data_IF_854609846839
#
_entry.id   IF_854609846839
#
_cell.length_a   1.000
_cell.length_b   1.000
_cell.length_c   1.000
_cell.angle_alpha   90.00
_cell.angle_beta   90.00
_cell.angle_gamma   90.00
#
_symmetry.space_group_name_H-M   'P 1'
#
loop_
_entity.id
_entity.type
_entity.pdbx_description
1 polymer ?
#
# COMPACT_ATOMS: atom_id res chain seq x y z
N UNK A 1 -8.56 20.47 -33.27
CA UNK A 1 -7.89 19.08 -32.96
C UNK A 1 -8.28 18.42 -31.88
N UNK A 2 -9.01 17.67 -31.85
CA UNK A 2 -10.13 16.69 -30.55
C UNK A 2 -9.24 15.95 -29.97
N UNK A 3 -8.63 16.32 -28.67
CA UNK A 3 -7.45 15.38 -27.61
C UNK A 3 -8.52 14.31 -27.29
N UNK A 4 -7.94 13.18 -27.47
CA UNK A 4 -9.36 11.55 -26.81
C UNK A 4 -9.19 11.79 -25.13
N UNK A 5 -10.31 11.83 -24.74
CA UNK A 5 -10.25 11.72 -23.08
C UNK A 5 -10.15 10.12 -23.26
N UNK A 6 -9.01 9.87 -22.58
CA UNK A 6 -8.83 8.37 -22.03
C UNK A 6 -9.63 7.71 -20.85
N UNK A 7 -10.24 6.87 -21.00
CA UNK A 7 -10.95 6.18 -20.02
C UNK A 7 -10.31 6.28 -18.31
N UNK A 8 -10.64 7.02 -17.65
CA UNK A 8 -9.92 7.41 -16.43
C UNK A 8 -10.30 6.13 -15.90
N UNK A 9 -9.73 4.79 -15.46
CA UNK A 9 -10.64 3.90 -14.31
C UNK A 9 -10.91 5.09 -12.86
N UNK A 10 -12.05 4.59 -12.93
CA UNK A 10 -12.72 5.65 -11.66
C UNK A 10 -11.76 5.65 -10.58
N UNK A 11 -11.06 6.77 -10.21
CA UNK A 11 -10.59 7.42 -9.50
C UNK A 11 -10.43 6.86 -7.96
N UNK A 12 -10.04 5.65 -7.28
CA UNK A 12 -10.23 5.35 -6.14
C UNK A 12 -10.23 6.49 -5.05
N UNK A 13 -11.99 7.09 -4.85
CA UNK A 13 -11.75 8.15 -4.10
C UNK A 13 -11.28 8.48 -3.08
N UNK A 14 -10.03 9.42 -2.51
CA UNK A 14 -9.47 10.14 -1.77
C UNK A 14 -10.08 9.84 -0.80
N UNK A 15 -9.96 9.48 0.68
CA UNK A 15 -10.70 9.78 2.21
C UNK A 15 -10.73 11.10 1.81
N UNK A 16 -9.50 12.07 2.43
CA UNK A 16 -9.13 13.21 2.17
C UNK A 16 -9.15 14.11 1.12
N UNK A 17 -10.31 14.64 0.85
CA UNK A 17 -10.48 16.03 -0.40
C UNK A 17 -9.26 16.88 0.15
N UNK A 18 -9.00 17.52 -1.16
CA UNK A 18 -7.67 18.77 -1.20
C UNK A 18 -8.16 19.62 0.00
N UNK A 19 -7.45 20.25 0.71
CA UNK A 19 -7.54 21.41 1.75
C UNK A 19 -7.97 20.26 3.16
N UNK A 20 -8.18 19.29 2.98
CA UNK A 20 -8.62 18.63 4.35
C UNK A 20 -7.44 19.03 5.17
N UNK A 21 -7.23 19.27 6.33
CA UNK A 21 -5.75 19.82 7.36
C UNK A 21 -6.06 18.63 8.07
N UNK A 22 -4.62 17.41 7.91
CA UNK A 22 -4.57 16.16 8.35
C UNK A 22 -4.04 16.45 10.16
N UNK A 23 -4.83 16.73 10.71
CA UNK A 23 -4.58 16.84 12.22
C UNK A 23 -3.74 15.36 12.47
N UNK A 24 -2.50 15.93 13.59
CA UNK A 24 -1.53 14.84 14.35
C UNK A 24 -0.47 14.36 13.88
N UNK A 25 -0.67 14.50 12.32
CA UNK A 25 0.61 14.16 11.62
C UNK A 25 2.05 15.17 12.34
N UNK A 26 1.98 16.10 12.57
CA UNK A 26 3.08 17.19 12.61
C UNK A 26 3.58 16.55 14.06
N UNK A 27 4.61 16.36 14.29
CA UNK A 27 5.37 16.37 16.04
C UNK A 27 6.07 17.07 15.87
N UNK A 28 6.21 18.53 15.23
CA UNK A 28 7.21 19.76 15.52
C UNK A 28 6.32 20.52 16.32
N UNK A 29 7.33 21.25 17.22
CA UNK A 29 6.35 22.32 17.90
C UNK A 29 5.92 23.62 17.68
N UNK A 30 6.24 24.29 16.34
CA UNK A 30 6.57 25.07 15.82
C UNK A 30 5.97 24.79 14.12
N UNK A 31 5.36 23.72 14.31
CA UNK A 31 5.12 22.87 12.59
C UNK A 31 3.49 23.05 12.87
N UNK A 32 2.90 23.58 11.43
CA UNK A 32 1.41 23.20 10.35
C UNK A 32 1.31 21.77 10.56
N UNK A 33 0.11 21.56 10.80
CA UNK A 33 -0.44 19.86 10.17
C UNK A 33 -0.36 20.41 8.88
N UNK A 34 -0.12 19.22 7.90
CA UNK A 34 0.23 19.44 6.38
C UNK A 34 -1.16 19.72 5.98
N UNK A 35 -1.27 19.73 4.65
CA UNK A 35 -3.05 19.89 4.48
C UNK A 35 -2.97 18.77 3.17
N UNK A 36 -4.17 17.86 2.93
CA UNK A 36 -4.09 17.25 1.58
C UNK A 36 -3.73 17.97 0.38
N UNK A 37 -3.43 17.27 -0.59
CA UNK A 37 -3.16 18.24 -1.66
C UNK A 37 -4.18 17.62 -2.77
N UNK A 38 -4.21 17.77 -4.18
CA UNK A 38 -5.29 17.44 -5.03
C UNK A 38 -4.55 15.89 -5.28
N UNK A 39 -5.34 14.94 -5.62
CA UNK A 39 -4.93 13.55 -5.77
C UNK A 39 -4.24 13.38 -6.67
N UNK A 40 -4.33 14.53 -8.24
CA UNK A 40 -3.34 14.04 -8.73
C UNK A 40 -1.96 14.67 -8.89
N UNK A 41 -1.72 15.53 -7.66
CA UNK A 41 -0.33 16.14 -7.16
C UNK A 41 0.36 14.78 -6.36
N UNK A 42 -0.35 14.18 -6.11
CA UNK A 42 0.59 12.41 -5.17
C UNK A 42 0.55 11.51 -6.55
N UNK A 43 1.89 10.95 -6.00
CA UNK A 43 2.32 9.88 -7.25
C UNK A 43 1.40 8.57 -7.96
N UNK A 44 1.58 8.32 -8.64
CA UNK A 44 0.86 7.16 -8.99
C UNK A 44 0.61 6.20 -7.62
N UNK A 45 1.99 5.79 -7.47
CA UNK A 45 2.72 4.85 -6.85
C UNK A 45 1.43 4.45 -5.25
N UNK A 46 0.94 5.94 -5.35
CA UNK A 46 0.35 5.34 -3.67
C UNK A 46 -0.90 5.00 -4.05
N UNK A 47 -1.69 5.17 -5.27
CA UNK A 47 -3.18 4.56 -5.66
C UNK A 47 -3.00 2.82 -5.74
N UNK A 48 -1.85 2.81 -5.79
CA UNK A 48 -1.58 1.16 -6.23
C UNK A 48 -0.84 0.48 -5.00
N UNK A 49 -0.82 1.14 -3.37
CA UNK A 49 -0.61 0.98 -2.53
C UNK A 49 -1.48 -0.74 -1.83
N UNK A 50 -2.91 -0.20 -1.77
CA UNK A 50 -4.10 -1.04 -1.32
C UNK A 50 -4.34 -1.66 -2.43
N UNK A 51 -4.21 -2.05 -3.74
CA UNK A 51 -4.23 -2.64 -4.43
C UNK A 51 -3.76 -3.97 -4.23
N UNK A 52 -4.44 -4.91 -3.55
CA UNK A 52 -4.20 -6.75 -3.42
C UNK A 52 -3.47 -7.16 -4.88
N UNK A 53 -4.11 -7.29 -5.75
CA UNK A 53 -4.12 -8.15 -7.08
C UNK A 53 -2.15 -7.96 -7.46
N UNK A 54 -2.19 -5.94 -7.38
CA UNK A 54 -0.56 -5.69 -7.91
C UNK A 54 -0.17 -6.25 -6.64
N UNK A 55 -0.31 -5.77 -5.48
CA UNK A 55 0.83 -6.50 -4.23
C UNK A 55 1.18 -7.98 -4.06
N UNK A 56 0.28 -8.75 -4.33
CA UNK A 56 -0.06 -10.19 -5.25
C UNK A 56 0.95 -10.58 -6.06
N UNK A 57 0.91 -10.39 -7.05
CA UNK A 57 1.91 -10.07 -8.55
C UNK A 57 3.08 -9.82 -8.33
N UNK A 58 3.33 -8.65 -7.31
CA UNK A 58 4.73 -8.09 -7.31
C UNK A 58 5.75 -8.95 -6.46
N UNK A 59 4.96 -9.52 -5.27
CA UNK A 59 5.90 -10.26 -3.92
C UNK A 59 5.41 -12.32 -4.58
N UNK A 60 4.86 -12.23 -5.58
CA UNK A 60 4.56 -13.89 -5.76
C UNK A 60 6.11 -14.68 -6.80
N UNK A 61 7.03 -13.74 -6.96
CA UNK A 61 8.00 -13.93 -7.76
C UNK A 61 9.36 -14.57 -6.54
N UNK A 62 10.07 -15.51 -6.84
CA UNK A 62 11.25 -16.14 -6.68
C UNK A 62 12.42 -14.62 -6.27
N UNK A 63 12.42 -14.08 -7.61
CA UNK A 63 13.34 -12.99 -7.31
C UNK A 63 12.60 -11.89 -6.51
N UNK A 64 11.37 -11.59 -5.39
CA UNK A 64 11.22 -10.48 -4.83
C UNK A 64 11.55 -11.57 -2.87
N UNK A 65 12.03 -10.56 -2.35
CA UNK A 65 12.45 -10.98 -0.89
C UNK A 65 11.41 -11.04 -0.43
N UNK A 66 9.75 -10.38 -0.15
CA UNK A 66 8.66 -10.79 0.21
C UNK A 66 8.30 -11.81 0.08
N UNK A 67 8.59 -13.37 -0.78
CA UNK A 67 8.24 -14.35 -1.35
C UNK A 67 8.83 -15.09 -0.45
N UNK A 68 10.46 -15.33 -0.33
CA UNK A 68 11.28 -16.08 0.42
C UNK A 68 10.80 -15.75 2.25
N UNK A 69 10.15 -14.25 2.60
CA UNK A 69 9.26 -14.11 3.78
C UNK A 69 8.66 -14.91 4.25
N UNK A 70 7.65 -15.21 2.95
CA UNK A 70 6.30 -16.09 3.19
C UNK A 70 6.24 -17.73 3.21
N UNK A 71 6.96 -18.46 2.55
CA UNK A 71 8.00 -19.08 2.85
C UNK A 71 8.07 -19.60 4.03
N UNK A 72 9.36 -18.96 4.51
CA UNK A 72 9.71 -19.24 5.70
C UNK A 72 9.07 -19.40 7.00
N UNK A 73 8.19 -17.90 7.28
CA UNK A 73 7.28 -18.29 8.18
C UNK A 73 6.08 -19.46 7.66
N UNK A 74 6.20 -19.45 6.68
CA UNK A 74 4.55 -20.75 6.24
C UNK A 74 5.79 -22.50 6.76
N UNK A 75 7.22 -22.30 7.04
CA UNK A 75 7.50 -23.69 7.14
C UNK A 75 7.99 -23.31 8.99
N UNK A 76 8.45 -22.48 9.66
CA UNK A 76 8.21 -22.44 10.89
C UNK A 76 7.04 -22.49 11.61
N UNK A 77 5.76 -21.98 10.71
CA UNK A 77 4.54 -22.56 11.31
C UNK A 77 3.96 -24.12 11.15
N UNK A 78 4.69 -24.84 10.55
CA UNK A 78 4.74 -25.78 9.94
C UNK A 78 5.22 -26.75 10.92
N UNK A 79 6.37 -26.89 11.12
CA UNK A 79 7.36 -26.94 12.00
C UNK A 79 7.15 -27.05 13.69
N UNK A 80 6.68 -26.21 13.85
CA UNK A 80 6.07 -25.84 14.92
C UNK A 80 4.65 -26.53 15.10
N UNK A 81 4.39 -26.55 15.03
CA UNK A 81 3.02 -27.34 14.71
C UNK A 81 3.07 -29.01 14.43
N UNK A 82 3.76 -29.10 14.20
CA UNK A 82 4.50 -30.53 14.02
C UNK A 82 4.96 -30.85 15.20
N UNK A 83 5.98 -30.56 16.16
CA UNK A 83 6.11 -30.32 17.14
C UNK A 83 5.66 -30.05 18.31
N UNK A 84 4.43 -29.27 18.20
CA UNK A 84 3.36 -29.46 19.65
C UNK A 84 1.98 -30.91 19.43
N UNK A 85 2.51 -31.39 17.93
CA UNK A 85 1.35 -32.75 18.23
C UNK A 85 2.35 -34.19 18.41
N UNK A 86 3.41 -33.73 18.79
CA UNK A 86 4.57 -35.14 18.93
C UNK A 86 4.80 -35.28 20.12
N UNK A 87 4.30 -34.32 21.19
CA UNK A 87 3.92 -34.46 22.99
C UNK A 87 2.58 -35.11 23.19
#
# INVERSE_FOLDING_TARGET
MSIAAGSKKAAIASSAPQGTVLKGINYMKEGKDPVALDDSEYPEWLWDLLDEKKQKQKSSKPSNRQYHRKQNRDAIRASNFMKDKKT
#
